data_IF_171095828619
#
_entry.id   IF_171095828619
#
_cell.length_a   1.000
_cell.length_b   1.000
_cell.length_c   1.000
_cell.angle_alpha   90.00
_cell.angle_beta   90.00
_cell.angle_gamma   90.00
#
_symmetry.space_group_name_H-M   'P 1'
#
loop_
_entity.id
_entity.type
_entity.pdbx_description
1 polymer ?
#
# COMPACT_ATOMS: atom_id res chain seq x y z
N UNK A 1 16.52 -0.92 -14.24
CA UNK A 1 15.37 -1.20 -13.40
C UNK A 1 14.53 0.50 -14.72
N UNK A 2 13.62 0.14 -15.42
CA UNK A 2 13.12 1.07 -16.18
C UNK A 2 12.20 2.29 -15.70
N UNK A 3 12.51 3.70 -16.62
CA UNK A 3 12.34 4.89 -15.78
C UNK A 3 10.64 5.00 -16.51
N UNK A 4 10.14 4.11 -16.43
CA UNK A 4 9.02 4.23 -17.74
C UNK A 4 7.61 3.06 -16.86
N UNK A 5 8.24 2.56 -16.40
CA UNK A 5 6.70 1.13 -15.49
C UNK A 5 7.43 1.02 -14.20
N UNK A 6 6.70 0.31 -13.28
CA UNK A 6 6.76 -0.42 -12.62
C UNK A 6 6.36 -2.12 -12.51
N UNK A 7 6.13 -2.46 -14.15
CA UNK A 7 5.24 -3.33 -14.15
C UNK A 7 6.50 -4.76 -14.24
N UNK A 8 6.23 -5.70 -13.37
CA UNK A 8 7.16 -6.99 -13.49
C UNK A 8 6.14 -8.32 -14.09
N UNK A 9 7.07 -9.21 -14.71
CA UNK A 9 6.62 -10.06 -14.47
C UNK A 9 6.56 -11.45 -13.35
N UNK A 10 5.60 -12.57 -13.64
CA UNK A 10 5.48 -13.40 -12.06
C UNK A 10 6.59 -13.71 -11.94
N UNK A 11 7.69 -13.67 -12.71
CA UNK A 11 8.91 -14.91 -12.57
C UNK A 11 9.67 -13.74 -11.93
N UNK A 12 10.03 -12.45 -11.92
CA UNK A 12 10.42 -11.55 -11.52
C UNK A 12 10.30 -11.36 -10.17
N UNK A 13 9.14 -11.53 -9.39
CA UNK A 13 8.26 -11.02 -7.93
C UNK A 13 9.39 -12.47 -6.83
N UNK A 14 9.66 -12.05 -5.79
CA UNK A 14 10.27 -12.20 -4.98
C UNK A 14 9.72 -12.01 -3.39
N UNK A 15 10.03 -12.72 -2.26
CA UNK A 15 9.63 -12.89 -1.01
C UNK A 15 9.95 -11.29 -0.49
N UNK A 16 9.16 -10.44 -0.11
CA UNK A 16 9.51 -9.85 1.05
C UNK A 16 9.35 -8.39 -0.30
N UNK A 17 8.73 -8.60 -1.64
CA UNK A 17 8.57 -7.42 -2.58
C UNK A 17 7.10 -6.51 -2.19
N UNK A 18 6.98 -5.77 -1.83
CA UNK A 18 5.83 -4.98 -2.11
C UNK A 18 5.39 -4.45 -3.13
N UNK A 19 4.04 -5.20 -3.76
CA UNK A 19 3.96 -5.54 -4.70
C UNK A 19 2.37 -4.69 -4.59
N UNK A 20 2.01 -3.99 -6.52
CA UNK A 20 0.55 -3.80 -6.30
C UNK A 20 -0.19 -3.87 -7.64
N UNK A 21 -1.29 -3.38 -7.49
CA UNK A 21 -2.41 -3.82 -8.73
C UNK A 21 -3.16 -2.72 -8.85
N UNK A 22 -3.50 -2.08 -10.11
CA UNK A 22 -4.40 -0.89 -10.42
C UNK A 22 -5.52 -1.71 -10.21
N UNK A 23 -6.35 -1.12 -9.87
CA UNK A 23 -8.15 -1.07 -10.03
C UNK A 23 -8.96 -0.01 -10.32
N UNK A 24 -10.09 -0.38 -10.56
CA UNK A 24 -11.12 0.60 -10.97
C UNK A 24 -10.39 2.04 -12.00
N UNK A 25 -10.30 1.18 -13.53
CA UNK A 25 -9.71 2.25 -14.72
C UNK A 25 -8.89 2.86 -13.76
N UNK A 26 -7.78 2.76 -13.27
CA UNK A 26 -6.55 3.36 -12.48
C UNK A 26 -6.31 4.19 -11.49
N UNK A 27 -8.00 4.16 -10.88
CA UNK A 27 -7.75 5.41 -9.45
C UNK A 27 -7.29 4.49 -8.24
N UNK A 28 -7.54 3.65 -8.07
CA UNK A 28 -6.90 2.85 -6.90
C UNK A 28 -5.76 1.76 -6.74
N UNK A 29 -4.97 1.89 -6.51
CA UNK A 29 -3.83 0.82 -6.37
C UNK A 29 -3.96 -0.52 -5.55
N UNK A 30 -4.31 -1.60 -5.52
CA UNK A 30 -4.52 -2.30 -4.56
C UNK A 30 -3.25 -3.09 -4.00
N UNK A 31 -2.26 -3.06 -2.71
CA UNK A 31 -1.16 -3.13 -2.10
C UNK A 31 -1.16 -4.47 -1.71
N UNK A 32 0.13 -5.07 -1.74
CA UNK A 32 0.54 -6.44 -1.03
C UNK A 32 1.98 -6.52 -0.51
N UNK A 33 2.41 -7.29 0.39
CA UNK A 33 3.46 -8.04 0.28
C UNK A 33 3.39 -9.47 -0.02
N UNK A 34 4.37 -10.22 -0.90
CA UNK A 34 4.52 -11.08 -1.96
C UNK A 34 5.57 -11.73 -0.43
N UNK A 35 4.96 -12.81 -0.16
CA UNK A 35 5.23 -14.22 0.64
C UNK A 35 6.09 -15.18 0.37
N UNK A 36 5.72 -15.80 -0.82
CA UNK A 36 6.16 -17.02 -1.26
C UNK A 36 5.07 -18.00 -2.26
N UNK A 37 5.37 -18.62 -3.08
CA UNK A 37 4.38 -19.80 -3.62
C UNK A 37 3.09 -18.84 -4.05
N UNK A 38 3.35 -17.90 -4.62
CA UNK A 38 2.42 -17.06 -5.03
C UNK A 38 1.31 -16.58 -4.30
N UNK A 39 1.74 -16.65 -2.94
CA UNK A 39 0.91 -16.05 -1.69
C UNK A 39 1.68 -14.74 -1.46
N UNK A 40 0.46 -13.86 -1.05
CA UNK A 40 0.24 -12.26 -1.13
C UNK A 40 -0.40 -12.22 0.38
N UNK A 41 0.17 -11.02 1.19
CA UNK A 41 -0.37 -10.66 2.51
C UNK A 41 -0.88 -9.20 2.05
N UNK A 42 -2.40 -9.62 2.50
CA UNK A 42 -2.97 -7.72 2.16
C UNK A 42 -3.47 -7.67 3.51
N UNK A 43 -3.57 -6.28 3.66
CA UNK A 43 -5.15 -5.58 4.22
C UNK A 43 -6.00 -4.93 3.76
N UNK A 44 -7.07 -5.55 4.20
CA UNK A 44 -8.42 -5.48 3.55
C UNK A 44 -9.67 -5.24 4.58
N UNK A 45 -10.48 -4.19 3.49
CA UNK A 45 -11.71 -3.55 4.80
C UNK A 45 -12.57 -5.07 4.67
N UNK A 46 -13.21 -4.70 6.09
CA UNK A 46 -14.31 -6.00 6.55
C UNK A 46 -15.51 -5.55 4.92
N UNK A 47 -15.78 -6.69 4.27
CA UNK A 47 -16.95 -6.77 3.25
C UNK A 47 -17.96 -6.27 3.88
N UNK A 48 -18.15 -4.69 3.35
CA UNK A 48 -19.44 -4.47 3.59
C UNK A 48 -20.83 -4.73 2.59
N UNK A 49 -21.81 -4.51 2.99
CA UNK A 49 -23.05 -5.86 2.09
C UNK A 49 -23.03 -5.07 0.47
N UNK A 50 -22.54 -4.18 0.26
CA UNK A 50 -22.30 -3.27 -1.33
C UNK A 50 -21.01 -3.86 -2.01
N UNK A 51 -19.86 -4.11 -0.93
CA UNK A 51 -18.36 -4.89 -1.66
C UNK A 51 -18.70 -6.22 -2.00
N UNK A 52 -20.23 -6.98 -1.79
CA UNK A 52 -20.71 -8.22 -2.21
C UNK A 52 -21.12 -8.07 -3.18
N UNK A 53 -21.81 -6.96 -3.55
CA UNK A 53 -22.96 -6.23 -5.13
C UNK A 53 -21.83 -6.20 -5.89
N UNK A 54 -20.46 -5.46 -5.89
CA UNK A 54 -19.47 -5.18 -6.46
C UNK A 54 -18.77 -6.87 -7.68
N UNK A 55 -18.83 -8.18 -7.07
CA UNK A 55 -18.77 -9.30 -7.59
C UNK A 55 -20.34 -9.52 -9.00
N UNK A 56 -21.04 -8.08 -8.77
CA UNK A 56 -21.78 -8.44 -9.89
C UNK A 56 -21.49 -8.12 -10.97
N UNK A 57 -20.51 -8.74 -11.77
CA UNK A 57 -20.28 -8.65 -13.21
C UNK A 57 -19.51 -9.42 -14.05
N UNK A 58 -19.99 -10.91 -14.53
CA UNK A 58 -19.08 -11.28 -15.55
C UNK A 58 -18.24 -12.08 -14.83
N UNK A 59 -18.45 -13.63 -14.39
CA UNK A 59 -17.88 -14.71 -14.88
C UNK A 59 -18.16 -15.35 -13.80
N UNK A 60 -18.52 -17.11 -14.04
CA UNK A 60 -18.85 -18.23 -12.63
C UNK A 60 -17.45 -18.11 -12.47
N UNK A 61 -16.89 -17.42 -11.45
CA UNK A 61 -15.73 -18.08 -11.00
C UNK A 61 -16.35 -19.13 -9.61
N UNK A 62 -15.83 -19.99 -10.02
CA UNK A 62 -15.39 -21.11 -9.03
C UNK A 62 -14.81 -20.69 -8.40
N UNK A 63 -15.13 -21.11 -6.69
CA UNK A 63 -14.13 -20.51 -5.75
C UNK A 63 -12.64 -20.72 -5.80
N UNK A 64 -11.93 -19.72 -5.89
CA UNK A 64 -10.83 -20.44 -5.69
C UNK A 64 -9.93 -21.36 -4.72
N UNK A 65 -9.12 -22.28 -5.47
CA UNK A 65 -9.07 -23.66 -5.36
C UNK A 65 -8.02 -23.47 -4.00
N UNK A 66 -7.11 -22.29 -4.20
CA UNK A 66 -5.95 -22.19 -3.36
C UNK A 66 -6.67 -21.22 -2.27
N UNK A 67 -6.91 -20.08 -2.27
CA UNK A 67 -8.05 -19.33 -1.56
C UNK A 67 -9.05 -20.26 -0.34
N UNK A 68 -9.59 -21.02 -0.96
CA UNK A 68 -10.11 -21.87 -0.15
C UNK A 68 -11.56 -21.23 0.56
N UNK A 69 -11.89 -19.88 -0.13
CA UNK A 69 -13.28 -19.07 0.89
C UNK A 69 -12.93 -18.71 1.88
N UNK A 70 -11.70 -18.65 2.63
CA UNK A 70 -11.29 -18.16 4.06
C UNK A 70 -11.42 -16.62 4.07
N UNK A 71 -12.67 -16.59 5.11
CA UNK A 71 -13.28 -15.88 5.57
C UNK A 71 -13.00 -13.75 5.39
N UNK A 72 -13.98 -13.39 4.86
CA UNK A 72 -15.20 -12.46 5.34
C UNK A 72 -15.08 -11.70 6.94
N UNK A 73 -13.85 -11.68 7.28
CA UNK A 73 -13.44 -10.98 8.07
C UNK A 73 -12.14 -9.56 7.93
N UNK A 74 -12.54 -8.80 7.73
CA UNK A 74 -11.71 -7.17 7.27
C UNK A 74 -10.41 -7.41 8.38
N UNK A 75 -9.30 -6.43 7.87
CA UNK A 75 -8.24 -6.85 8.68
C UNK A 75 -7.05 -6.98 7.57
N UNK A 76 -6.10 -7.87 8.48
CA UNK A 76 -4.66 -8.61 7.57
C UNK A 76 -5.10 -9.82 7.28
N UNK A 77 -5.09 -10.14 5.65
CA UNK A 77 -5.49 -11.67 4.96
C UNK A 77 -4.21 -11.96 4.54
N UNK A 78 -4.70 -12.97 3.91
CA UNK A 78 -3.82 -13.99 2.95
C UNK A 78 -4.32 -14.70 1.70
N UNK A 79 -4.34 -13.97 0.48
CA UNK A 79 -4.71 -14.61 -0.53
C UNK A 79 -3.69 -15.34 -2.16
N UNK A 80 -3.88 -16.03 -2.42
CA UNK A 80 -3.16 -15.60 -3.70
C UNK A 80 -3.19 -14.64 -5.02
N UNK A 81 -2.26 -14.55 -5.59
CA UNK A 81 -1.45 -13.74 -6.20
C UNK A 81 -2.94 -13.51 -7.70
N UNK A 82 -3.25 -14.77 -8.23
CA UNK A 82 -4.24 -14.13 -9.04
C UNK A 82 -5.62 -13.71 -8.55
N UNK A 83 -5.71 -13.83 -6.62
CA UNK A 83 -6.86 -13.32 -6.23
C UNK A 83 -6.75 -11.71 -6.40
N UNK A 84 -5.14 -11.60 -5.76
CA UNK A 84 -4.94 -10.57 -5.40
C UNK A 84 -4.96 -9.36 -6.65
N UNK A 85 -4.45 -10.19 -7.56
CA UNK A 85 -4.29 -9.31 -8.90
C UNK A 85 -5.92 -9.26 -9.87
N UNK A 86 -6.64 -9.72 -9.23
CA UNK A 86 -8.05 -9.61 -9.80
C UNK A 86 -8.04 -9.23 -11.57
N UNK A 87 -7.02 -9.83 -12.33
CA UNK A 87 -7.50 -9.91 -13.64
C UNK A 87 -6.31 -8.84 -13.70
N UNK A 88 -6.03 -7.51 -12.93
CA UNK A 88 -5.06 -6.90 -12.88
C UNK A 88 -3.80 -7.40 -13.46
N UNK A 89 -2.03 -6.11 -13.76
CA UNK A 89 -1.28 -6.09 -13.83
C UNK A 89 -0.66 -6.25 -12.46
N UNK A 90 1.00 -7.10 -12.82
CA UNK A 90 1.34 -6.80 -11.39
C UNK A 90 2.70 -5.40 -11.72
N UNK A 91 2.75 -5.22 -10.49
CA UNK A 91 3.57 -3.92 -10.47
C UNK A 91 4.21 -4.12 -8.91
N UNK A 92 5.76 -3.64 -9.11
CA UNK A 92 6.23 -3.45 -7.62
C UNK A 92 6.43 -1.87 -7.10
N UNK A 93 6.14 -2.04 -6.05
CA UNK A 93 6.71 -0.79 -5.58
C UNK A 93 8.21 -0.15 -5.45
N UNK A 94 8.60 0.79 -5.25
CA UNK A 94 10.32 1.19 -5.82
C UNK A 94 10.27 1.81 -4.07
N UNK A 95 11.75 1.21 -3.57
CA UNK A 95 11.94 2.12 -2.19
C UNK A 95 13.28 2.92 -2.96
N UNK A 96 13.74 3.74 -1.93
CA UNK A 96 14.83 4.53 -1.86
C UNK A 96 14.86 5.16 -3.58
N UNK A 97 14.19 5.75 -3.90
CA UNK A 97 14.09 6.48 -5.30
C UNK A 97 14.68 7.80 -4.87
N UNK A 98 15.14 8.67 -6.13
CA UNK A 98 15.55 9.42 -6.22
C UNK A 98 14.70 10.80 -5.97
N UNK A 99 14.59 11.95 -5.65
CA UNK A 99 13.68 12.91 -5.59
C UNK A 99 13.17 13.41 -6.27
N UNK A 100 14.14 13.22 -8.09
CA UNK A 100 13.45 13.49 -9.37
C UNK A 100 12.71 12.29 -9.88
N UNK A 101 13.14 11.22 -9.66
CA UNK A 101 12.18 10.22 -9.95
C UNK A 101 10.65 10.40 -9.24
N UNK A 102 11.03 10.46 -7.67
CA UNK A 102 9.59 11.09 -7.44
C UNK A 102 8.31 11.95 -7.93
N UNK A 103 9.07 13.26 -8.00
CA UNK A 103 8.76 14.12 -8.87
C UNK A 103 8.31 14.35 -10.43
N UNK A 104 8.51 13.16 -11.41
CA UNK A 104 8.02 12.50 -12.34
C UNK A 104 6.99 11.57 -12.31
N UNK A 105 6.74 10.96 -11.17
CA UNK A 105 5.81 10.32 -10.91
C UNK A 105 4.55 10.18 -11.11
N UNK A 106 3.84 10.51 -12.38
CA UNK A 106 2.55 11.34 -12.08
C UNK A 106 1.38 10.91 -11.34
N UNK A 107 1.28 9.44 -10.16
CA UNK A 107 0.37 8.40 -9.60
C UNK A 107 1.44 8.28 -8.46
N UNK A 108 0.57 9.19 -7.49
CA UNK A 108 0.63 8.55 -5.58
C UNK A 108 0.66 6.76 -5.72
N UNK A 109 1.35 6.76 -4.60
CA UNK A 109 1.42 4.86 -4.47
C UNK A 109 2.57 3.75 -5.40
N UNK A 110 3.63 4.19 -5.66
CA UNK A 110 4.14 3.64 -6.82
C UNK A 110 5.68 3.61 -6.39
N UNK A 111 5.76 4.53 -5.39
CA UNK A 111 7.19 4.69 -4.75
C UNK A 111 7.68 5.39 -3.63
N UNK A 112 9.01 5.72 -2.87
CA UNK A 112 8.96 6.18 -2.01
C UNK A 112 10.48 6.72 -1.41
N UNK A 113 10.69 7.67 -0.89
CA UNK A 113 12.28 8.22 -0.69
C UNK A 113 12.67 7.23 0.35
N UNK A 114 11.81 6.60 1.04
CA UNK A 114 12.16 5.70 2.04
C UNK A 114 13.15 4.51 1.80
N UNK A 115 13.99 3.92 2.75
CA UNK A 115 14.70 2.44 2.40
C UNK A 115 13.69 1.74 2.87
N UNK A 116 13.75 0.39 2.24
CA UNK A 116 13.77 -0.70 2.72
C UNK A 116 14.30 -1.41 3.59
N UNK A 117 13.82 -1.99 4.88
CA UNK A 117 14.69 -3.59 5.21
C UNK A 117 14.52 -4.37 4.42
N UNK A 118 16.04 -5.35 4.59
CA UNK A 118 15.67 -6.33 4.62
C UNK A 118 14.59 -7.69 4.35
N UNK A 119 14.70 -8.24 3.48
CA UNK A 119 13.22 -9.03 2.96
C UNK A 119 12.88 -10.00 4.50
N UNK A 120 13.80 -10.08 4.92
CA UNK A 120 13.54 -11.47 6.22
C UNK A 120 12.70 -10.40 7.60
N UNK A 121 13.13 -9.45 7.55
CA UNK A 121 12.01 -8.22 8.29
C UNK A 121 11.31 -7.81 8.27
N UNK A 122 10.84 -7.78 6.69
CA UNK A 122 9.95 -7.55 6.15
C UNK A 122 8.99 -8.97 5.91
N UNK A 123 8.87 -9.68 5.95
CA UNK A 123 8.79 -11.39 6.09
C UNK A 123 7.80 -11.39 7.39
N UNK A 124 8.78 -11.26 8.16
CA UNK A 124 8.78 -11.15 9.18
C UNK A 124 7.19 -10.21 10.09
N UNK A 125 7.55 -9.30 9.84
CA UNK A 125 6.72 -8.13 10.11
C UNK A 125 5.04 -8.85 9.45
N UNK A 126 4.85 -8.87 8.23
CA UNK A 126 3.63 -8.92 7.66
C UNK A 126 2.80 -10.25 8.10
N UNK A 127 3.85 -11.96 8.27
CA UNK A 127 3.29 -12.79 9.06
C UNK A 127 3.03 -12.68 10.13
N UNK A 128 3.58 -11.99 11.18
CA UNK A 128 3.00 -11.84 12.54
C UNK A 128 1.96 -10.78 12.93
N UNK A 129 1.89 -9.91 11.23
CA UNK A 129 0.11 -8.57 11.48
C UNK A 129 -0.63 -9.90 10.86
N UNK A 130 -0.84 -11.24 10.05
CA UNK A 130 -1.19 -12.16 9.83
C UNK A 130 -1.24 -12.57 11.02
N UNK A 131 -0.79 -13.04 11.42
CA UNK A 131 -0.74 -14.19 12.63
C UNK A 131 -1.99 -13.44 13.72
N UNK A 132 -1.45 -12.02 14.19
CA UNK A 132 -2.54 -11.46 15.38
C UNK A 132 -3.27 -10.42 14.84
N UNK A 133 -4.00 -10.82 13.45
CA UNK A 133 -4.37 -9.61 12.83
C UNK A 133 -4.70 -8.43 13.23
N UNK A 134 -3.42 -7.51 13.92
CA UNK A 134 -3.29 -6.42 14.39
C UNK A 134 -2.77 -5.31 13.90
N UNK A 135 -2.90 -4.84 12.86
CA UNK A 135 -2.89 -3.77 11.82
C UNK A 135 -3.93 -2.86 12.20
N UNK A 136 -5.01 -3.20 12.94
CA UNK A 136 -5.75 -2.38 13.56
C UNK A 136 -7.30 -2.06 12.18
N UNK A 137 -7.85 -1.24 12.37
CA UNK A 137 -9.43 -1.10 11.53
C UNK A 137 -8.89 -0.32 10.20
N UNK A 138 -9.54 -0.90 9.20
CA UNK A 138 -9.36 -0.26 7.85
C UNK A 138 -9.75 0.75 7.53
N UNK A 139 -8.94 1.72 6.83
CA UNK A 139 -9.43 3.05 6.75
C UNK A 139 -9.22 3.50 5.29
N UNK A 140 -9.70 3.81 4.27
CA UNK A 140 -9.35 3.93 2.72
C UNK A 140 -8.30 4.81 2.97
N UNK A 141 -8.67 6.26 3.40
CA UNK A 141 -7.82 7.39 3.36
C UNK A 141 -6.53 6.97 4.43
N UNK A 142 -6.12 6.55 5.12
CA UNK A 142 -5.15 6.82 6.47
C UNK A 142 -4.78 5.44 6.67
N UNK A 143 -5.33 4.56 7.13
CA UNK A 143 -4.71 3.04 7.53
C UNK A 143 -5.13 1.90 6.20
N UNK A 144 -4.82 1.79 5.50
CA UNK A 144 -5.19 1.27 4.08
C UNK A 144 -4.02 -0.03 3.92
N UNK A 145 -4.34 -0.59 2.77
CA UNK A 145 -3.41 -1.49 2.27
C UNK A 145 -1.65 -0.96 2.15
N UNK A 146 -1.87 0.22 1.45
CA UNK A 146 -0.30 0.97 1.02
C UNK A 146 0.39 1.80 2.58
N UNK A 147 -0.30 2.06 3.34
CA UNK A 147 0.17 2.20 4.58
C UNK A 147 0.69 1.24 5.06
N UNK A 148 -0.30 -0.43 5.44
CA UNK A 148 0.11 -1.36 6.01
C UNK A 148 1.19 -2.31 5.01
N UNK A 149 1.36 -2.04 4.07
CA UNK A 149 2.83 -2.51 2.97
C UNK A 149 4.12 -1.54 3.42
N UNK A 150 4.04 -0.16 3.61
CA UNK A 150 5.17 0.58 3.77
C UNK A 150 5.34 0.18 4.98
N UNK A 151 4.73 0.05 6.07
CA UNK A 151 5.24 -0.11 7.82
C UNK A 151 5.97 -1.74 7.33
N UNK A 152 5.23 -2.67 6.48
CA UNK A 152 5.80 -4.00 6.34
C UNK A 152 7.22 -3.54 5.82
N UNK A 153 7.20 -2.57 4.74
CA UNK A 153 8.73 -3.06 4.46
C UNK A 153 9.64 -1.67 5.16
N UNK A 154 9.43 -0.84 5.66
CA UNK A 154 10.38 0.24 6.54
C UNK A 154 10.09 0.37 8.24
N UNK A 155 9.39 -0.37 8.65
CA UNK A 155 8.72 -0.57 10.17
C UNK A 155 8.29 0.88 10.76
N UNK A 156 7.94 1.96 9.76
CA UNK A 156 7.85 3.65 10.06
C UNK A 156 6.48 3.65 9.93
N UNK A 157 6.40 3.92 11.06
CA UNK A 157 4.26 4.78 11.55
C UNK A 157 4.52 6.28 11.46
N UNK A 158 3.89 7.11 10.74
CA UNK A 158 3.39 8.34 11.38
C UNK A 158 2.69 8.52 12.47
N UNK A 159 3.66 9.10 13.82
CA UNK A 159 3.08 9.35 14.76
C UNK A 159 2.05 10.63 14.94
N UNK A 160 1.44 11.32 13.70
CA UNK A 160 0.21 12.68 14.34
C UNK A 160 -0.87 12.55 13.16
N UNK A 161 -1.88 12.27 13.53
CA UNK A 161 -2.99 12.70 13.04
C UNK A 161 -3.86 14.09 12.46
N UNK A 162 -2.48 14.24 11.44
CA UNK A 162 -3.17 15.48 10.54
C UNK A 162 -4.31 14.67 9.56
N UNK A 163 -4.68 15.65 9.60
CA UNK A 163 -6.08 15.89 8.72
C UNK A 163 -6.36 15.79 6.96
N UNK A 164 -4.75 15.69 6.78
CA UNK A 164 -4.55 15.52 5.61
C UNK A 164 -4.08 14.14 5.31
N UNK A 165 -5.01 12.91 4.56
CA UNK A 165 -4.49 11.76 4.61
C UNK A 165 -2.75 11.28 4.59
N UNK A 166 -2.75 10.15 5.32
CA UNK A 166 -0.97 9.74 5.31
C UNK A 166 -1.11 8.92 4.51
N UNK A 167 -1.28 8.52 3.43
CA UNK A 167 -1.43 7.91 2.17
C UNK A 167 -1.07 8.30 0.82
N UNK A 168 -0.27 7.94 0.24
CA UNK A 168 0.19 8.81 -1.08
C UNK A 168 -1.17 8.60 -2.20
N UNK A 169 -2.10 7.78 -2.21
CA UNK A 169 -3.00 8.12 -2.48
C UNK A 169 -4.27 9.11 -2.11
N UNK A 170 -4.28 9.04 -0.98
CA UNK A 170 -5.03 10.44 -0.60
C UNK A 170 -5.28 11.61 -0.89
N UNK A 171 -4.01 11.70 -1.41
CA UNK A 171 -3.31 13.20 -1.36
C UNK A 171 -3.02 13.14 -3.04
N UNK A 172 -3.13 11.79 -3.82
CA UNK A 172 -3.65 11.91 -5.09
C UNK A 172 -4.43 12.07 -5.57
N UNK A 173 -6.01 12.06 -5.03
CA UNK A 173 -7.38 12.25 -5.16
C UNK A 173 -7.73 13.43 -4.56
N UNK A 174 -7.32 14.12 -3.80
CA UNK A 174 -7.06 15.75 -3.73
C UNK A 174 -6.87 16.51 -4.46
N UNK A 175 -5.64 16.03 -4.87
CA UNK A 175 -4.64 16.50 -5.93
C UNK A 175 -5.53 16.74 -7.41
N UNK A 176 -5.71 15.35 -7.63
CA UNK A 176 -7.13 15.02 -9.38
C UNK A 176 -7.88 15.70 -9.16
N UNK A 177 -8.74 16.47 -7.93
CA UNK A 177 -9.77 17.38 -8.21
C UNK A 177 -9.30 18.95 -8.35
N UNK A 178 -7.80 18.91 -8.15
CA UNK A 178 -7.68 20.03 -8.08
C UNK A 178 -6.68 20.44 -9.43
N UNK A 179 -5.87 19.33 -10.56
CA UNK A 179 -5.82 18.65 -11.55
C UNK A 179 -6.97 19.41 -12.31
N UNK A 180 -8.11 18.85 -12.23
CA UNK A 180 -9.45 19.09 -13.20
C UNK A 180 -9.59 20.58 -12.99
N UNK A 181 -9.35 21.22 -12.32
CA UNK A 181 -9.66 22.37 -11.90
C UNK A 181 -8.99 23.62 -12.47
N UNK A 182 -7.37 23.35 -12.63
CA UNK A 182 -5.85 24.07 -12.94
C UNK A 182 -5.02 22.91 -13.57
N UNK A 183 -5.08 22.59 -14.77
CA UNK A 183 -3.72 22.14 -15.68
C UNK A 183 -3.10 23.04 -15.68
N UNK A 184 -1.94 22.18 -15.06
CA UNK A 184 -0.92 22.98 -14.80
C UNK A 184 0.42 23.29 -13.78
N UNK A 185 -0.25 24.17 -13.10
CA UNK A 185 0.16 24.72 -11.67
C UNK A 185 -0.76 23.42 -10.16
N UNK A 186 -1.72 22.67 -10.97
CA UNK A 186 -2.28 21.90 -10.35
C UNK A 186 -1.44 20.75 -10.03
N UNK A 187 -0.95 20.20 -11.23
CA UNK A 187 0.31 19.18 -11.34
C UNK A 187 1.67 19.30 -10.52
N UNK A 188 2.30 20.64 -10.67
CA UNK A 188 3.15 21.64 -9.83
C UNK A 188 3.16 21.23 -8.61
N UNK A 189 1.98 21.79 -8.15
CA UNK A 189 1.60 21.92 -6.62
C UNK A 189 1.09 20.89 -6.34
N UNK A 190 0.55 19.36 -6.79
CA UNK A 190 0.60 18.35 -6.27
C UNK A 190 2.09 17.42 -6.50
N UNK A 191 3.16 17.88 -7.21
CA UNK A 191 4.19 17.11 -7.07
C UNK A 191 5.15 17.77 -6.24
N UNK A 192 5.15 18.88 -5.81
CA UNK A 192 5.86 19.81 -5.03
C UNK A 192 4.99 19.54 -3.27
N UNK A 193 3.83 19.31 -3.49
CA UNK A 193 3.08 18.84 -2.22
C UNK A 193 3.45 17.26 -1.66
N UNK A 194 3.29 16.20 -2.96
CA UNK A 194 3.95 14.88 -2.67
C UNK A 194 5.45 15.45 -2.69
N UNK A 195 6.44 15.50 -2.97
CA UNK A 195 7.51 16.29 -2.63
C UNK A 195 7.78 16.65 -1.22
N UNK A 196 7.31 17.04 -0.67
CA UNK A 196 7.38 17.70 0.54
C UNK A 196 7.11 16.38 1.46
N UNK A 197 5.63 16.33 1.32
CA UNK A 197 5.71 14.59 2.03
C UNK A 197 6.65 13.97 2.02
N UNK A 198 7.58 13.51 1.23
CA UNK A 198 8.26 12.33 0.87
C UNK A 198 9.61 13.05 1.18
N UNK A 199 9.87 13.93 0.78
CA UNK A 199 11.02 14.43 1.18
C UNK A 199 11.32 15.50 3.10
N UNK A 200 10.08 15.47 3.31
CA UNK A 200 9.79 15.72 4.85
C UNK A 200 9.82 13.91 5.05
N UNK A 201 9.74 13.02 4.86
CA UNK A 201 10.04 11.62 5.26
C UNK A 201 11.88 11.58 5.74
N UNK A 202 12.76 11.88 4.97
CA UNK A 202 14.32 12.01 5.27
C UNK A 202 14.54 13.05 6.68
N UNK A 203 13.89 13.94 5.79
CA UNK A 203 13.72 15.38 7.02
C UNK A 203 13.50 15.47 8.30
N UNK A 204 12.10 14.98 8.49
CA UNK A 204 12.02 14.46 9.55
C UNK A 204 12.33 13.86 10.40
N UNK A 205 13.21 12.56 9.43
CA UNK A 205 14.20 12.37 10.17
C UNK A 205 15.38 12.91 10.95
N UNK A 206 15.23 14.21 10.47
CA UNK A 206 16.36 14.51 11.23
C UNK A 206 15.97 16.07 12.10
N UNK A 207 14.40 16.04 12.21
CA UNK A 207 14.01 17.12 13.17
C UNK A 207 13.47 16.65 14.39
N UNK A 208 13.57 15.20 14.95
CA UNK A 208 13.16 14.41 15.80
C UNK A 208 11.35 14.91 15.87
N UNK A 209 10.90 14.84 14.64
CA UNK A 209 8.98 15.26 14.99
C UNK A 209 8.62 14.20 13.78
N UNK A 210 7.44 13.01 14.01
CA UNK A 210 6.24 12.77 13.46
C UNK A 210 6.37 11.23 12.96
N UNK A 211 7.99 10.75 12.89
CA UNK A 211 7.61 9.08 12.07
C UNK A 211 8.68 8.23 12.70
N UNK A 212 8.34 7.42 13.38
CA UNK A 212 9.32 6.32 14.90
C UNK A 212 9.37 4.88 13.87
N UNK A 213 10.49 4.67 13.78
CA UNK A 213 10.33 2.79 13.57
C UNK A 213 9.85 2.49 14.69
N UNK A 214 8.90 1.34 14.56
CA UNK A 214 7.85 0.68 15.70
C UNK A 214 8.03 -0.29 16.00
N UNK A 215 8.82 -1.31 16.60
CA UNK A 215 8.59 -2.41 16.47
C UNK A 215 7.20 -3.54 16.11
N UNK A 216 7.09 -4.46 15.58
CA UNK A 216 6.01 -4.82 14.94
C UNK A 216 4.64 -5.47 16.28
N UNK A 217 5.77 -5.59 17.78
CA UNK A 217 4.65 -6.41 18.46
C UNK A 217 3.96 -5.11 19.39
N UNK A 218 4.98 -4.25 19.83
CA UNK A 218 4.10 -2.78 19.99
C UNK A 218 3.50 -2.07 19.11
N UNK A 219 3.43 -2.34 17.55
CA UNK A 219 2.58 -1.62 16.76
C UNK A 219 1.31 -2.14 17.44
N UNK A 220 1.19 -4.16 17.65
CA UNK A 220 0.14 -4.70 17.57
C UNK A 220 -0.44 -4.42 19.35
N UNK A 221 0.42 -4.46 19.63
CA UNK A 221 0.02 -4.41 21.58
C UNK A 221 -0.96 -2.93 21.28
N UNK A 222 -0.61 -1.82 20.85
CA UNK A 222 -1.13 -0.28 20.83
C UNK A 222 -2.07 -0.58 20.11
N UNK A 223 -2.66 -1.30 18.95
CA UNK A 223 -3.95 -1.19 17.95
C UNK A 223 -4.80 -2.56 18.87
N UNK A 224 -4.42 -3.42 19.92
CA UNK A 224 -5.88 -4.58 20.22
C UNK A 224 -6.39 -3.90 21.38
N UNK A 225 -7.86 -3.63 20.63
CA UNK A 225 -9.47 -2.72 21.46
C UNK A 225 -8.65 -3.84 23.32
N UNK A 226 -8.79 -3.14 24.04
CA UNK A 226 -8.48 -3.48 25.57
C UNK A 226 -9.79 -4.33 26.29
#
# INVERSE_FOLDING_TARGET
MGILSNKISRDEVRPGDHIYSWRTTYTYAHHGIYVDDGQVIEFTHTPTAWTSLSKSSSSTKLPCRICRGRSKSGGVTSSCLDCFLGGGNLYRYEYNVSGAALLFKVRGGTCTLAASDPPEDVLYRANFLLRENGFGVYHVLENNCETFAIYCKTGLVSCKKNWLGSSGQATAFAAAVAVIALPGPGFCAYNVARLINDVGMPWRRKSGNDVIKVPVEELVATRKPA
#
